data_IF_756568165771
#
_entry.id   IF_756568165771
#
_cell.length_a   1.000
_cell.length_b   1.000
_cell.length_c   1.000
_cell.angle_alpha   90.00
_cell.angle_beta   90.00
_cell.angle_gamma   90.00
#
_symmetry.space_group_name_H-M   'P 1'
#
loop_
_entity.id
_entity.type
_entity.pdbx_description
1 polymer ?
#
# COMPACT_ATOMS: atom_id res chain seq x y z
N UNK A 1 0.29 17.10 -3.67
CA UNK A 1 1.05 17.63 -4.85
C UNK A 1 2.37 16.30 -5.32
N UNK A 2 3.41 16.35 -4.32
CA UNK A 2 4.16 15.75 -4.35
C UNK A 2 4.22 13.98 -4.15
N UNK A 3 3.04 13.42 -3.73
CA UNK A 3 3.22 11.93 -3.85
C UNK A 3 2.00 11.35 -4.83
N UNK A 4 2.18 10.15 -5.08
CA UNK A 4 1.53 10.02 -6.42
C UNK A 4 0.51 9.28 -5.98
N UNK A 5 -0.63 9.57 -6.35
CA UNK A 5 -2.10 8.77 -5.49
C UNK A 5 -1.92 7.16 -5.70
N UNK A 6 -0.90 6.70 -6.62
CA UNK A 6 -0.98 5.17 -6.49
C UNK A 6 -0.23 4.75 -5.13
N UNK A 7 0.79 5.77 -4.71
CA UNK A 7 1.99 5.54 -3.62
C UNK A 7 0.81 5.48 -2.42
N UNK A 8 -0.04 6.36 -2.09
CA UNK A 8 -1.05 6.22 -0.99
C UNK A 8 -2.20 4.89 -1.27
N UNK A 9 -2.81 4.65 -2.39
CA UNK A 9 -3.24 3.40 -2.53
C UNK A 9 -2.47 2.15 -2.12
N UNK A 10 -1.39 2.29 -2.74
CA UNK A 10 -0.09 0.75 -2.37
C UNK A 10 0.23 0.86 -0.67
N UNK A 11 -0.16 2.01 -0.14
CA UNK A 11 -0.04 1.84 1.52
C UNK A 11 -1.35 1.62 1.89
N UNK A 12 -2.60 2.31 1.59
CA UNK A 12 -3.91 1.73 2.19
C UNK A 12 -3.61 0.38 2.20
N UNK A 13 -3.63 -0.37 0.74
CA UNK A 13 -3.09 -2.09 1.06
C UNK A 13 -2.21 -2.41 1.66
N UNK A 14 -1.49 -1.93 2.55
CA UNK A 14 -0.80 -2.62 3.61
C UNK A 14 -1.77 -2.92 4.58
N UNK A 15 -3.26 -2.32 4.59
CA UNK A 15 -3.75 -2.65 5.56
C UNK A 15 -4.36 -4.12 5.90
N UNK A 16 -4.78 -4.67 4.43
CA UNK A 16 -4.69 -6.23 4.16
C UNK A 16 -3.29 -7.13 4.50
N UNK A 17 -2.31 -6.87 4.30
CA UNK A 17 -1.23 -7.26 4.79
C UNK A 17 -1.36 -7.17 6.02
N UNK A 18 -1.80 -6.41 7.07
CA UNK A 18 -1.49 -6.52 8.45
C UNK A 18 -2.79 -7.84 8.82
N UNK A 19 -4.03 -7.86 7.84
CA UNK A 19 -4.85 -8.56 8.95
C UNK A 19 -4.55 -10.01 8.53
N UNK A 20 -3.86 -10.13 7.19
CA UNK A 20 -3.70 -11.45 6.93
C UNK A 20 -2.68 -12.29 7.82
N UNK A 21 -1.52 -11.02 7.89
CA UNK A 21 -0.50 -11.07 9.27
C UNK A 21 -1.17 -11.70 10.49
N UNK A 22 -2.15 -11.16 11.24
CA UNK A 22 -2.63 -10.91 12.62
C UNK A 22 -3.78 -11.90 12.37
N UNK A 23 -4.72 -12.37 11.61
CA UNK A 23 -5.86 -13.25 11.34
C UNK A 23 -4.85 -14.60 10.81
N UNK A 24 -4.27 -14.88 9.83
CA UNK A 24 -3.71 -15.83 9.51
C UNK A 24 -2.96 -16.24 10.39
N UNK A 25 -1.46 -15.84 9.60
CA UNK A 25 0.29 -16.09 10.42
C UNK A 25 0.00 -16.98 12.12
N UNK A 26 0.48 -14.96 12.65
CA UNK A 26 -0.11 -15.25 13.92
C UNK A 26 -0.93 -15.66 14.87
N UNK A 27 -2.27 -16.30 14.43
CA UNK A 27 -3.06 -17.05 15.24
C UNK A 27 -2.71 -18.44 15.03
N UNK A 28 -2.50 -18.60 13.80
CA UNK A 28 -1.57 -20.00 13.44
C UNK A 28 -0.90 -20.84 14.07
N UNK A 29 0.62 -19.68 13.97
CA UNK A 29 1.89 -19.82 15.12
C UNK A 29 0.82 -19.93 16.88
N UNK A 30 0.55 -19.36 17.23
CA UNK A 30 -0.17 -19.52 18.77
C UNK A 30 -0.61 -20.40 18.83
N UNK A 31 -1.32 -21.25 17.91
CA UNK A 31 -2.37 -22.66 18.25
C UNK A 31 -0.80 -23.39 17.96
N UNK A 32 0.02 -23.51 16.45
CA UNK A 32 0.72 -24.89 16.52
C UNK A 32 2.01 -25.15 17.43
N UNK A 33 2.37 -23.55 17.85
CA UNK A 33 3.89 -23.88 19.21
C UNK A 33 3.56 -24.57 20.27
N UNK A 34 2.38 -24.59 20.96
CA UNK A 34 2.30 -25.32 21.94
C UNK A 34 1.90 -26.86 21.69
N UNK A 35 1.35 -27.35 20.27
CA UNK A 35 1.05 -28.95 20.08
C UNK A 35 2.83 -29.34 19.43
N UNK A 36 3.45 -28.10 18.53
CA UNK A 36 4.92 -28.83 18.84
C UNK A 36 5.73 -29.06 19.96
N UNK A 37 5.47 -28.15 21.27
CA UNK A 37 5.74 -28.35 22.74
C UNK A 37 5.92 -29.98 22.61
N UNK A 38 4.58 -30.09 22.81
CA UNK A 38 3.60 -31.26 23.53
C UNK A 38 4.32 -32.15 22.51
N UNK A 39 4.16 -32.52 21.29
CA UNK A 39 4.62 -33.64 20.32
C UNK A 39 6.36 -33.64 20.70
N UNK A 40 6.76 -32.65 21.31
CA UNK A 40 8.61 -33.26 21.14
C UNK A 40 8.60 -33.60 22.86
N UNK A 41 8.10 -33.02 23.32
CA UNK A 41 7.90 -33.53 25.11
C UNK A 41 7.64 -35.20 24.82
N UNK A 42 6.27 -36.05 24.15
CA UNK A 42 6.10 -37.16 24.07
C UNK A 42 6.84 -38.16 22.92
N UNK A 43 7.45 -37.05 22.10
CA UNK A 43 8.33 -37.83 21.28
C UNK A 43 9.72 -38.69 22.06
N UNK A 44 10.81 -37.46 22.91
CA UNK A 44 11.22 -37.49 24.04
C UNK A 44 11.43 -38.66 25.04
N UNK A 45 9.69 -38.63 25.26
CA UNK A 45 9.23 -39.69 26.65
C UNK A 45 9.36 -41.29 25.78
N UNK A 46 9.03 -41.21 24.64
CA UNK A 46 8.81 -42.82 24.27
C UNK A 46 10.10 -43.56 23.47
N UNK A 47 10.88 -42.32 23.34
CA UNK A 47 12.15 -42.53 22.72
C UNK A 47 13.30 -41.34 22.72
N UNK A 48 14.41 -41.33 23.42
CA UNK A 48 15.19 -40.41 23.35
C UNK A 48 16.34 -40.64 22.09
N UNK A 49 16.00 -41.57 21.34
CA UNK A 49 17.22 -41.99 20.41
C UNK A 49 16.31 -41.94 19.11
N UNK A 50 15.61 -41.78 18.88
CA UNK A 50 14.54 -41.82 17.72
C UNK A 50 14.72 -40.22 17.61
N UNK A 51 14.09 -39.24 18.82
CA UNK A 51 13.67 -38.06 18.58
C UNK A 51 15.20 -37.75 18.00
N UNK A 52 16.06 -37.86 18.79
CA UNK A 52 17.46 -36.96 18.02
C UNK A 52 17.48 -36.91 16.86
N UNK A 53 16.96 -38.05 16.41
CA UNK A 53 17.25 -38.54 14.59
C UNK A 53 16.09 -37.76 13.65
N UNK A 54 14.85 -37.28 14.79
CA UNK A 54 13.75 -36.87 14.21
C UNK A 54 14.31 -35.48 14.37
N UNK A 55 14.55 -34.88 15.28
CA UNK A 55 15.75 -33.61 15.56
C UNK A 55 16.43 -33.19 14.66
N UNK A 56 17.43 -34.19 14.20
CA UNK A 56 18.36 -33.64 13.22
C UNK A 56 18.05 -33.58 11.75
N UNK A 57 17.10 -34.50 11.41
CA UNK A 57 16.81 -34.08 10.37
C UNK A 57 15.50 -32.66 10.04
N UNK A 58 14.55 -32.60 10.91
CA UNK A 58 14.33 -31.52 10.76
C UNK A 58 14.97 -30.10 11.51
N UNK A 59 16.00 -30.21 11.86
CA UNK A 59 17.25 -28.93 11.76
C UNK A 59 17.88 -29.44 10.07
N UNK A 60 17.68 -30.05 9.44
CA UNK A 60 18.38 -30.10 8.29
C UNK A 60 17.61 -29.39 7.23
N UNK A 61 16.07 -29.68 7.24
CA UNK A 61 15.03 -29.19 6.55
C UNK A 61 15.15 -27.80 6.84
N UNK A 62 15.28 -27.56 7.92
CA UNK A 62 15.17 -25.70 8.99
C UNK A 62 16.65 -24.89 8.26
N UNK A 63 17.51 -25.86 8.20
CA UNK A 63 19.03 -25.29 7.89
C UNK A 63 19.00 -24.93 6.30
N UNK A 64 18.41 -25.70 5.58
CA UNK A 64 18.21 -25.81 4.18
C UNK A 64 17.00 -24.71 3.82
N UNK A 65 16.12 -24.29 4.45
CA UNK A 65 15.25 -23.71 4.32
C UNK A 65 15.50 -22.12 4.76
N UNK A 66 16.65 -21.95 5.40
CA UNK A 66 16.81 -20.67 5.96
C UNK A 66 17.78 -20.00 4.82
N UNK A 67 18.72 -21.10 4.14
CA UNK A 67 19.73 -21.15 3.14
C UNK A 67 18.67 -20.50 1.63
N UNK A 68 17.86 -21.42 1.73
CA UNK A 68 17.16 -21.07 0.42
C UNK A 68 16.06 -19.86 0.41
N UNK A 69 15.41 -19.09 1.78
CA UNK A 69 14.82 -17.82 1.49
C UNK A 69 15.62 -16.37 1.08
N UNK A 70 16.96 -16.04 1.36
CA UNK A 70 17.21 -15.34 0.67
C UNK A 70 17.20 -14.94 -1.15
N UNK A 71 17.86 -16.21 -1.01
CA UNK A 71 17.31 -16.87 -3.00
C UNK A 71 15.83 -16.38 -3.30
N UNK A 72 15.38 -17.07 -2.73
CA UNK A 72 13.85 -17.11 -3.24
C UNK A 72 13.02 -15.60 -3.16
N UNK A 73 13.85 -14.45 -2.61
CA UNK A 73 13.50 -13.71 -1.60
C UNK A 73 13.70 -12.59 -3.11
N UNK A 74 14.58 -12.65 -3.62
CA UNK A 74 15.53 -11.94 -4.28
C UNK A 74 15.05 -12.59 -5.85
N UNK A 75 14.70 -13.47 -5.86
CA UNK A 75 13.53 -13.88 -7.38
C UNK A 75 12.55 -13.27 -7.32
N UNK A 76 11.76 -13.26 -6.33
CA UNK A 76 10.40 -12.83 -6.00
C UNK A 76 10.49 -11.58 -6.28
N UNK A 77 11.31 -10.93 -5.61
CA UNK A 77 11.64 -8.80 -6.19
C UNK A 77 11.85 -8.83 -7.45
N UNK A 78 12.80 -9.45 -8.13
CA UNK A 78 12.96 -9.08 -9.30
C UNK A 78 11.41 -9.72 -9.97
N UNK A 79 10.68 -10.63 -9.73
CA UNK A 79 10.05 -11.40 -10.58
C UNK A 79 8.64 -9.83 -10.15
N UNK A 80 8.52 -9.12 -8.98
CA UNK A 80 7.54 -8.29 -8.35
C UNK A 80 7.38 -6.89 -9.17
N UNK A 81 9.23 -6.38 -9.44
CA UNK A 81 9.87 -5.08 -9.97
C UNK A 81 9.16 -5.43 -11.53
N UNK A 82 9.55 -7.04 -12.16
CA UNK A 82 9.57 -6.88 -13.84
C UNK A 82 7.89 -6.53 -13.94
N UNK A 83 6.51 -7.55 -12.85
CA UNK A 83 5.54 -6.85 -13.12
C UNK A 83 5.00 -5.70 -12.72
N UNK A 84 5.44 -4.81 -11.84
CA UNK A 84 4.84 -3.40 -11.57
C UNK A 84 5.61 -2.74 -12.95
N UNK A 85 6.90 -2.88 -13.57
CA UNK A 85 7.11 -1.84 -15.05
C UNK A 85 5.82 -2.75 -16.06
N UNK A 86 5.28 -3.92 -16.34
CA UNK A 86 4.58 -4.62 -16.99
C UNK A 86 3.54 -3.61 -16.84
N UNK A 87 2.80 -3.75 -15.55
CA UNK A 87 1.32 -2.77 -15.21
C UNK A 87 1.65 -1.15 -15.38
N UNK A 88 2.77 -0.71 -14.94
CA UNK A 88 3.08 0.55 -15.39
C UNK A 88 2.86 0.91 -17.09
N UNK A 89 3.44 0.17 -17.86
CA UNK A 89 3.70 0.42 -19.18
C UNK A 89 2.18 0.43 -19.46
N UNK A 90 1.38 -0.79 -19.35
CA UNK A 90 -0.02 -0.79 -19.45
C UNK A 90 -1.17 0.53 -19.25
N UNK A 91 -0.73 0.80 -18.13
CA UNK A 91 -1.12 2.19 -17.86
C UNK A 91 -1.08 3.23 -18.29
N UNK A 92 0.47 3.45 -18.53
CA UNK A 92 0.74 4.84 -19.17
C UNK A 92 0.24 4.74 -20.97
N UNK A 93 0.22 3.37 -21.77
CA UNK A 93 -0.04 3.36 -22.74
C UNK A 93 -1.53 3.41 -23.04
N UNK A 94 -2.58 2.77 -21.64
CA UNK A 94 -4.00 2.85 -21.81
C UNK A 94 -4.41 4.41 -21.58
N UNK A 95 -3.54 4.90 -20.65
CA UNK A 95 -3.84 6.39 -20.60
C UNK A 95 -3.69 7.15 -21.58
N UNK A 96 -2.57 6.78 -22.36
CA UNK A 96 -2.28 7.39 -23.94
C UNK A 96 -3.19 6.43 -25.34
N UNK A 97 -3.82 6.12 -24.90
CA UNK A 97 -4.29 5.47 -26.36
C UNK A 97 -4.80 6.44 -27.12
N UNK A 98 -5.09 7.73 -26.85
CA UNK A 98 -5.38 8.60 -28.23
C UNK A 98 -4.35 8.66 -28.88
N UNK A 99 -3.22 9.00 -28.44
CA UNK A 99 -1.99 8.94 -29.25
C UNK A 99 -1.31 7.56 -29.47
N UNK A 100 -1.34 6.83 -28.93
CA UNK A 100 -1.28 4.97 -29.77
C UNK A 100 -1.54 5.24 -31.28
N UNK A 101 -3.15 5.36 -30.59
CA UNK A 101 -4.19 5.43 -32.33
C UNK A 101 -3.55 6.91 -33.60
N UNK A 102 -3.22 7.50 -32.64
CA UNK A 102 -2.93 9.06 -33.97
C UNK A 102 -1.75 8.49 -34.67
N UNK A 103 -0.89 8.07 -33.38
CA UNK A 103 0.23 7.85 -34.02
C UNK A 103 0.75 6.16 -34.99
N UNK A 104 -0.39 5.59 -35.06
CA UNK A 104 -0.73 4.13 -35.14
C UNK A 104 0.89 3.21 -35.15
N UNK A 105 1.16 3.64 -33.72
CA UNK A 105 2.39 2.95 -32.96
C UNK A 105 1.66 1.63 -32.46
N UNK A 106 1.02 1.12 -32.76
CA UNK A 106 0.60 -0.12 -32.30
C UNK A 106 1.18 -1.30 -32.08
N UNK A 107 1.85 -1.76 -33.22
CA UNK A 107 2.70 -2.59 -33.75
C UNK A 107 4.10 -2.85 -32.91
N UNK A 108 4.56 -1.46 -32.33
CA UNK A 108 5.74 -1.82 -31.66
C UNK A 108 5.36 -1.17 -30.22
N UNK A 109 4.17 -1.01 -29.83
CA UNK A 109 3.56 -0.79 -28.46
C UNK A 109 3.58 -2.34 -28.42
N UNK A 110 2.82 -3.32 -29.03
CA UNK A 110 2.74 -4.69 -28.96
C UNK A 110 3.62 -5.80 -29.18
N UNK A 111 4.90 -5.10 -29.57
CA UNK A 111 6.13 -5.81 -29.81
C UNK A 111 6.97 -5.53 -27.84
N UNK A 112 7.28 -4.66 -27.94
CA UNK A 112 7.66 -3.98 -26.68
C UNK A 112 6.74 -4.86 -24.99
N UNK A 113 5.55 -4.83 -25.11
CA UNK A 113 4.63 -5.03 -24.64
C UNK A 113 4.90 -6.61 -24.02
N UNK A 114 5.08 -7.45 -25.18
CA UNK A 114 5.89 -8.56 -25.45
C UNK A 114 6.84 -9.16 -24.58
N UNK A 115 7.47 -8.00 -24.97
CA UNK A 115 9.27 -8.29 -23.88
C UNK A 115 8.99 -8.02 -22.70
N UNK A 116 8.02 -7.18 -22.30
CA UNK A 116 7.98 -7.12 -20.92
C UNK A 116 7.44 -8.42 -20.37
N UNK A 117 6.28 -8.73 -20.87
CA UNK A 117 5.84 -9.54 -20.59
C UNK A 117 6.56 -11.26 -20.69
N UNK A 118 7.34 -11.00 -21.51
CA UNK A 118 8.10 -12.75 -22.12
C UNK A 118 9.34 -12.63 -20.45
N UNK A 119 9.58 -11.03 -20.00
CA UNK A 119 10.63 -10.85 -19.25
C UNK A 119 9.97 -11.55 -17.67
N UNK A 120 8.86 -11.05 -17.50
CA UNK A 120 7.98 -11.35 -16.28
C UNK A 120 7.80 -12.67 -15.82
N UNK A 121 7.32 -13.48 -17.13
CA UNK A 121 7.21 -14.62 -17.47
C UNK A 121 8.10 -15.74 -17.33
N UNK A 122 9.50 -15.42 -17.81
CA UNK A 122 10.71 -15.99 -17.47
C UNK A 122 11.11 -15.80 -15.92
N UNK A 123 11.13 -14.38 -15.20
CA UNK A 123 11.62 -14.52 -13.97
C UNK A 123 10.28 -15.27 -13.10
N UNK A 124 9.33 -15.05 -13.63
CA UNK A 124 8.19 -16.22 -12.59
C UNK A 124 8.22 -17.87 -12.50
N UNK A 125 8.59 -17.91 -13.47
CA UNK A 125 9.18 -19.49 -14.07
C UNK A 125 10.19 -19.78 -13.36
N UNK A 126 11.42 -18.75 -13.51
CA UNK A 126 12.12 -19.36 -12.67
C UNK A 126 12.46 -19.06 -11.02
N UNK A 127 11.05 -18.12 -10.15
CA UNK A 127 11.03 -18.35 -9.32
C UNK A 127 10.29 -19.52 -8.72
N UNK A 128 9.03 -19.95 -9.50
CA UNK A 128 8.47 -21.39 -9.41
C UNK A 128 9.24 -22.82 -9.33
N UNK A 129 10.45 -22.95 -10.11
CA UNK A 129 11.15 -23.85 -10.51
C UNK A 129 12.19 -23.58 -9.12
N UNK A 130 12.40 -22.89 -8.53
CA UNK A 130 13.31 -22.85 -7.30
C UNK A 130 12.52 -23.54 -6.12
N UNK A 131 10.90 -22.64 -6.23
CA UNK A 131 10.36 -23.20 -5.41
C UNK A 131 9.39 -24.59 -5.50
N UNK A 132 9.60 -25.17 -6.66
CA UNK A 132 9.52 -26.45 -6.84
C UNK A 132 10.38 -27.57 -6.60
N UNK A 133 11.90 -26.99 -6.61
CA UNK A 133 12.66 -27.84 -6.45
C UNK A 133 13.11 -28.09 -4.91
N UNK A 134 12.79 -26.66 -3.91
CA UNK A 134 13.26 -26.97 -2.75
C UNK A 134 11.87 -27.49 -2.01
N UNK A 135 10.81 -27.68 -2.42
CA UNK A 135 9.17 -28.84 -2.21
C UNK A 135 9.68 -30.42 -2.43
N UNK A 136 10.36 -30.48 -3.61
CA UNK A 136 11.55 -31.59 -4.06
C UNK A 136 12.21 -32.32 -3.15
N UNK A 137 12.54 -31.51 -2.73
CA UNK A 137 14.08 -31.69 -1.97
C UNK A 137 13.46 -32.15 -0.44
N UNK A 138 12.87 -31.49 0.28
CA UNK A 138 12.26 -31.00 1.58
C UNK A 138 11.01 -32.14 2.11
N UNK A 139 10.69 -33.02 0.82
CA UNK A 139 9.39 -34.06 0.88
C UNK A 139 10.41 -34.98 0.81
N UNK A 140 11.56 -35.34 -0.13
CA UNK A 140 12.66 -36.28 0.11
C UNK A 140 13.12 -36.74 0.89
N UNK A 141 13.48 -35.35 1.74
CA UNK A 141 14.24 -35.38 3.28
C UNK A 141 12.89 -35.95 4.19
N UNK A 142 11.98 -35.93 4.67
CA UNK A 142 10.70 -36.27 4.72
C UNK A 142 10.96 -37.79 5.19
N UNK A 143 10.98 -38.39 3.76
CA UNK A 143 10.64 -39.43 3.40
C UNK A 143 11.85 -40.44 4.20
N UNK A 144 13.13 -39.94 3.72
CA UNK A 144 14.12 -40.24 4.54
C UNK A 144 14.20 -40.30 5.93
N UNK A 145 13.14 -39.20 6.72
CA UNK A 145 13.06 -39.34 8.21
C UNK A 145 12.36 -40.47 8.03
N UNK A 146 11.10 -40.33 7.31
CA UNK A 146 9.89 -41.74 7.60
C UNK A 146 11.00 -43.06 7.84
N UNK A 147 11.26 -43.42 6.59
CA UNK A 147 12.11 -44.54 6.57
C UNK A 147 13.19 -44.55 7.65
N UNK A 148 13.86 -43.78 7.84
CA UNK A 148 14.50 -43.93 9.36
C UNK A 148 14.05 -44.10 10.27
N UNK A 149 13.36 -43.41 10.57
CA UNK A 149 12.40 -43.68 11.87
C UNK A 149 11.82 -45.31 11.56
N UNK A 150 11.41 -45.62 10.59
CA UNK A 150 10.83 -46.87 10.42
C UNK A 150 11.94 -48.43 10.64
N UNK A 151 13.26 -47.89 10.04
CA UNK A 151 13.86 -49.49 10.60
C UNK A 151 14.39 -49.28 11.64
N UNK A 152 15.12 -47.90 11.93
CA UNK A 152 15.64 -47.65 13.56
C UNK A 152 14.68 -48.24 14.60
N UNK A 153 13.73 -47.16 14.28
CA UNK A 153 12.51 -48.46 15.23
C UNK A 153 11.75 -49.38 15.39
N UNK A 154 11.54 -50.16 14.24
CA UNK A 154 11.16 -51.40 14.12
C UNK A 154 12.81 -52.54 14.71
N UNK A 155 14.02 -52.05 15.05
CA UNK A 155 15.02 -52.25 15.77
C UNK A 155 15.22 -52.53 16.77
N UNK A 156 14.92 -50.95 17.28
CA UNK A 156 14.51 -51.03 18.92
C UNK A 156 13.53 -52.18 19.02
N UNK A 157 11.94 -51.74 18.31
CA UNK A 157 11.12 -53.18 19.08
C UNK A 157 11.65 -54.20 19.25
N UNK A 158 12.59 -54.72 18.38
CA UNK A 158 12.88 -55.99 18.60
C UNK A 158 13.74 -56.25 19.50
N UNK A 159 14.49 -55.46 20.06
CA UNK A 159 15.53 -55.68 20.99
C UNK A 159 15.28 -54.90 22.44
N UNK A 160 14.30 -53.80 22.51
CA UNK A 160 13.84 -53.66 23.87
C UNK A 160 12.61 -54.08 24.07
N UNK A 161 12.31 -54.28 25.58
CA UNK A 161 10.71 -54.72 25.76
C UNK A 161 9.99 -54.00 26.11
N UNK A 162 10.54 -52.58 26.12
CA UNK A 162 9.60 -51.06 26.35
C UNK A 162 9.01 -50.72 25.17
N UNK A 163 9.44 -51.17 24.11
CA UNK A 163 8.83 -49.84 22.76
C UNK A 163 8.25 -50.99 21.63
N UNK A 164 7.01 -49.97 21.99
CA UNK A 164 5.84 -51.27 21.42
C UNK A 164 5.61 -51.02 19.85
N UNK A 165 4.94 -51.72 19.02
CA UNK A 165 4.83 -51.24 17.82
C UNK A 165 3.34 -50.16 17.85
N UNK A 166 2.44 -49.95 18.41
CA UNK A 166 2.05 -48.56 18.67
C UNK A 166 2.74 -47.19 18.90
N UNK A 167 3.61 -47.52 20.10
CA UNK A 167 4.95 -46.12 20.20
C UNK A 167 5.18 -46.08 18.69
N UNK A 168 5.65 -46.67 17.99
CA UNK A 168 6.60 -46.77 16.99
C UNK A 168 5.22 -46.04 15.67
N UNK A 169 4.07 -46.93 15.99
CA UNK A 169 3.34 -45.80 14.80
C UNK A 169 2.54 -44.37 15.00
N UNK A 170 2.81 -44.35 16.55
CA UNK A 170 2.65 -43.06 17.31
C UNK A 170 3.47 -41.89 17.11
N UNK A 171 4.99 -42.27 16.81
CA UNK A 171 6.05 -41.57 16.45
C UNK A 171 6.21 -41.11 15.37
N UNK A 172 5.66 -41.93 14.69
CA UNK A 172 5.80 -41.44 13.14
C UNK A 172 4.71 -40.24 12.77
N UNK A 173 3.28 -41.09 13.12
CA UNK A 173 2.51 -39.44 13.66
C UNK A 173 2.70 -38.20 13.44
N UNK A 174 3.44 -38.08 15.10
CA UNK A 174 4.06 -37.05 16.00
C UNK A 174 5.15 -36.35 14.84
N UNK A 175 6.29 -37.14 13.97
CA UNK A 175 6.85 -36.96 13.22
C UNK A 175 7.10 -36.21 12.00
N UNK A 176 5.78 -36.42 11.34
CA UNK A 176 5.17 -36.37 10.36
C UNK A 176 4.55 -34.87 10.23
N UNK A 177 3.52 -34.97 12.08
CA UNK A 177 3.07 -33.39 12.26
C UNK A 177 4.03 -32.40 12.46
N UNK A 178 5.45 -32.77 13.07
CA UNK A 178 5.92 -31.52 13.11
C UNK A 178 6.77 -30.84 11.92
N UNK A 179 6.62 -31.72 10.83
CA UNK A 179 7.78 -31.15 9.93
C UNK A 179 6.83 -29.71 9.54
N UNK A 180 5.40 -29.63 9.30
CA UNK A 180 4.64 -28.59 9.02
C UNK A 180 4.74 -27.16 9.83
N UNK A 181 4.52 -27.42 10.68
CA UNK A 181 4.87 -26.36 11.87
C UNK A 181 6.19 -25.43 11.91
N UNK A 182 7.28 -26.28 11.15
CA UNK A 182 8.64 -26.00 11.34
C UNK A 182 8.70 -25.28 9.80
N UNK A 183 8.22 -25.64 8.51
CA UNK A 183 8.15 -24.72 7.52
C UNK A 183 7.61 -23.94 7.75
N UNK A 184 6.77 -23.60 8.82
CA UNK A 184 5.51 -22.10 8.70
C UNK A 184 6.38 -21.51 9.61
N UNK A 185 7.64 -22.01 10.49
CA UNK A 185 7.93 -21.24 10.96
C UNK A 185 8.91 -20.39 10.62
N UNK A 186 9.25 -20.62 9.32
CA UNK A 186 10.67 -19.93 8.34
C UNK A 186 9.52 -18.74 7.81
N UNK A 187 8.47 -18.82 7.05
CA UNK A 187 7.60 -18.08 5.97
C UNK A 187 6.90 -17.27 7.10
N UNK A 188 6.73 -17.73 8.65
CA UNK A 188 6.08 -16.74 9.54
C UNK A 188 7.02 -15.25 9.87
N UNK A 189 8.54 -15.57 9.41
CA UNK A 189 9.46 -14.54 9.98
C UNK A 189 9.53 -13.39 8.95
N UNK A 190 9.28 -13.63 7.30
CA UNK A 190 9.41 -13.29 6.40
C UNK A 190 7.38 -12.53 6.60
N UNK A 191 6.14 -13.06 6.75
CA UNK A 191 5.29 -12.73 6.95
C UNK A 191 5.37 -11.18 7.70
N UNK A 192 5.64 -11.92 8.91
CA UNK A 192 6.11 -10.45 9.92
C UNK A 192 6.98 -9.37 9.16
N UNK A 193 8.30 -9.49 9.11
CA UNK A 193 9.04 -8.47 8.40
C UNK A 193 8.14 -7.50 7.28
N UNK A 194 7.13 -8.15 6.64
CA UNK A 194 6.27 -7.84 5.55
C UNK A 194 5.05 -6.79 6.52
N UNK A 195 4.66 -7.04 7.24
CA UNK A 195 3.43 -6.34 8.14
C UNK A 195 4.31 -5.15 8.95
N UNK A 196 5.62 -5.44 9.52
CA UNK A 196 6.39 -4.58 10.15
C UNK A 196 6.32 -3.38 9.11
N UNK A 197 6.39 -3.72 8.19
CA UNK A 197 6.66 -2.70 6.97
C UNK A 197 5.66 -2.11 6.21
N UNK A 198 4.50 -2.73 7.00
CA UNK A 198 2.91 -2.01 5.94
C UNK A 198 2.44 -1.20 7.36
N UNK A 199 3.03 -1.65 8.59
CA UNK A 199 2.38 -0.71 9.92
C UNK A 199 3.61 0.73 9.74
N UNK A 200 4.89 0.93 9.55
CA UNK A 200 5.48 1.88 9.47
C UNK A 200 4.98 2.67 8.07
N UNK A 201 4.71 1.98 6.83
CA UNK A 201 3.84 3.08 5.83
C UNK A 201 3.11 3.12 6.05
N UNK A 202 1.71 2.53 6.63
CA UNK A 202 0.49 3.21 7.21
C UNK A 202 0.76 4.17 8.36
N UNK A 203 1.71 4.25 9.50
CA UNK A 203 1.84 4.99 10.12
C UNK A 203 2.72 6.30 9.51
N UNK A 204 3.42 6.16 8.59
CA UNK A 204 4.12 7.91 7.31
C UNK A 204 2.68 8.40 6.99
N UNK A 205 1.13 7.91 6.76
CA UNK A 205 0.00 8.25 6.44
C UNK A 205 -0.78 8.83 7.66
N UNK A 206 -0.94 8.08 8.59
CA UNK A 206 -1.72 8.55 9.63
C UNK A 206 -0.91 9.85 10.78
N UNK A 207 0.16 9.78 10.42
CA UNK A 207 1.02 10.94 11.14
C UNK A 207 1.50 12.24 10.15
N UNK A 208 0.55 12.71 9.41
CA UNK A 208 0.47 13.15 8.26
C UNK A 208 0.34 14.32 8.86
N UNK A 209 0.25 15.85 9.32
CA UNK A 209 -0.72 16.57 9.87
C UNK A 209 -1.83 16.74 8.95
N UNK A 210 -3.04 16.68 9.91
CA UNK A 210 -3.97 16.96 9.28
C UNK A 210 -4.33 18.36 9.23
N UNK A 211 -4.92 18.81 8.13
CA UNK A 211 -5.44 19.97 7.58
C UNK A 211 -6.61 20.50 8.98
N UNK A 212 -6.34 21.74 9.66
CA UNK A 212 -7.73 22.67 10.39
C UNK A 212 -8.71 22.15 10.05
N UNK A 213 -9.52 21.17 10.62
CA UNK A 213 -11.15 21.34 10.43
C UNK A 213 -11.96 21.80 11.45
N UNK A 214 -13.29 22.61 11.67
CA UNK A 214 -13.50 23.16 12.15
C UNK A 214 -14.55 21.95 12.41
N UNK A 215 -15.61 21.34 13.74
CA UNK A 215 -16.57 21.02 14.09
C UNK A 215 -17.72 22.20 13.94
N UNK A 216 -17.46 23.01 14.70
CA UNK A 216 -18.42 24.29 14.57
C UNK A 216 -17.90 25.10 14.09
N UNK A 217 -18.83 26.20 13.13
CA UNK A 217 -18.32 27.13 12.72
C UNK A 217 -17.51 27.73 13.87
N UNK A 218 -16.68 28.75 13.70
CA UNK A 218 -16.02 30.16 14.51
C UNK A 218 -16.81 30.96 13.96
N UNK A 219 -17.17 31.36 12.08
CA UNK A 219 -17.00 32.45 12.08
C UNK A 219 -19.39 32.27 11.72
N UNK A 220 -19.74 33.16 12.17
CA UNK A 220 -20.96 33.95 11.80
C UNK A 220 -21.05 34.09 10.15
N UNK A 221 -22.30 33.29 9.79
CA UNK A 221 -22.09 33.38 8.03
C UNK A 221 -22.42 35.24 7.52
N UNK A 222 -22.11 35.34 6.79
CA UNK A 222 -22.71 37.07 6.71
C UNK A 222 -20.97 37.75 6.47
N UNK A 223 -19.93 37.23 6.10
CA UNK A 223 -18.75 38.54 5.64
C UNK A 223 -19.18 39.17 4.45
N UNK A 224 -18.45 40.39 4.23
CA UNK A 224 -18.98 40.60 2.92
C UNK A 224 -17.65 40.21 1.97
N UNK A 225 -16.61 39.51 2.29
CA UNK A 225 -15.32 38.81 1.22
C UNK A 225 -14.91 39.55 0.75
N UNK A 226 -14.24 40.50 1.51
CA UNK A 226 -12.99 41.20 1.17
C UNK A 226 -11.96 40.35 1.52
N UNK A 227 -11.01 40.40 0.37
CA UNK A 227 -9.75 39.64 0.63
C UNK A 227 -8.28 40.95 0.45
N UNK A 228 -7.51 40.66 1.44
CA UNK A 228 -6.26 41.17 1.33
C UNK A 228 -4.44 40.20 1.09
N UNK A 229 -4.06 40.46 0.05
CA UNK A 229 -2.95 39.97 0.38
C UNK A 229 -1.70 40.78 1.13
N UNK A 230 -1.24 40.90 1.88
CA UNK A 230 -0.13 42.05 2.64
C UNK A 230 1.32 41.38 2.47
N UNK A 231 2.43 41.93 1.73
CA UNK A 231 3.51 41.43 2.12
C UNK A 231 3.92 40.34 1.28
N UNK A 232 3.10 39.55 0.73
CA UNK A 232 3.01 37.96 0.68
C UNK A 232 4.18 37.93 -0.45
N UNK A 233 5.13 36.71 0.18
CA UNK A 233 6.36 36.30 -0.40
C UNK A 233 5.86 34.56 -0.43
N UNK A 234 5.91 34.23 -1.80
CA UNK A 234 6.10 32.73 -1.91
C UNK A 234 6.51 31.87 -2.73
N UNK A 235 7.32 30.95 -2.29
CA UNK A 235 8.00 29.78 -3.45
C UNK A 235 7.51 28.37 -2.66
N UNK A 236 7.58 27.34 -3.79
CA UNK A 236 7.36 25.97 -3.53
C UNK A 236 7.60 25.28 -2.98
N UNK A 237 8.74 25.20 -2.60
CA UNK A 237 10.18 25.05 -1.45
C UNK A 237 11.27 25.59 -1.28
N UNK A 238 11.82 25.04 -0.59
CA UNK A 238 13.44 26.38 -0.34
C UNK A 238 14.75 26.41 -1.98
N UNK A 239 14.27 25.40 -2.17
CA UNK A 239 14.99 24.85 -3.23
C UNK A 239 14.42 25.46 -5.04
N UNK A 240 13.40 25.96 -4.58
CA UNK A 240 13.02 26.95 -5.82
C UNK A 240 12.67 28.18 -5.80
N UNK A 241 12.91 29.04 -6.89
CA UNK A 241 13.21 30.18 -7.11
C UNK A 241 11.61 30.86 -6.44
N UNK A 242 12.15 32.54 -5.68
CA UNK A 242 10.67 32.97 -5.52
C UNK A 242 9.48 33.43 -6.65
N UNK A 243 8.55 32.64 -6.62
CA UNK A 243 7.46 33.26 -7.79
C UNK A 243 6.60 34.25 -7.29
N UNK A 244 6.40 34.96 -5.94
CA UNK A 244 5.67 35.95 -5.27
C UNK A 244 7.01 36.65 -4.35
N UNK A 245 7.09 37.62 -4.29
CA UNK A 245 7.83 38.47 -3.10
C UNK A 245 7.09 40.22 -3.00
N UNK A 246 6.87 40.19 -2.14
CA UNK A 246 6.34 41.70 -1.39
C UNK A 246 5.29 42.02 -2.38
N UNK A 247 4.09 40.55 -2.39
CA UNK A 247 2.58 40.73 -3.28
C UNK A 247 1.69 41.76 -2.31
N UNK A 248 1.19 42.17 -2.86
CA UNK A 248 -0.07 43.14 -2.21
C UNK A 248 -0.97 43.68 -3.18
N UNK A 249 -2.29 43.01 -2.77
CA UNK A 249 -3.62 43.19 -3.81
C UNK A 249 -4.57 43.41 -2.82
N UNK A 250 -5.78 43.99 -3.37
CA UNK A 250 -6.91 44.11 -2.61
C UNK A 250 -8.05 43.63 -3.21
N UNK A 251 -9.20 42.64 -3.34
CA UNK A 251 -10.14 42.33 -3.50
C UNK A 251 -11.02 42.92 -2.99
N UNK A 252 -12.21 44.14 -3.89
CA UNK A 252 -13.07 44.58 -3.50
C UNK A 252 -14.60 43.78 -3.29
N UNK A 253 -15.47 43.67 -2.25
CA UNK A 253 -16.56 42.98 -2.37
C UNK A 253 -17.77 43.43 -3.63
N UNK A 254 -17.98 43.02 -4.02
CA UNK A 254 -19.47 42.86 -5.52
C UNK A 254 -18.15 43.20 -6.79
N UNK A 255 -17.05 43.37 -7.24
CA UNK A 255 -16.18 43.50 -8.00
C UNK A 255 -15.63 42.51 -8.47
N UNK A 256 -16.11 42.56 -10.03
CA UNK A 256 -15.25 41.55 -10.60
C UNK A 256 -13.50 42.07 -11.12
N UNK A 257 -12.77 41.33 -10.32
CA UNK A 257 -11.28 41.64 -10.30
C UNK A 257 -10.93 40.56 -12.01
N UNK A 258 -10.14 41.04 -12.57
CA UNK A 258 -9.62 40.07 -14.10
C UNK A 258 -8.19 40.21 -13.64
N UNK A 259 -7.52 38.96 -13.67
CA UNK A 259 -6.04 38.59 -13.04
C UNK A 259 -5.86 38.16 -15.03
N UNK A 260 -4.63 38.83 -15.45
CA UNK A 260 -3.99 38.84 -16.49
C UNK A 260 -2.41 38.84 -16.42
N UNK A 261 -1.99 37.94 -17.26
CA UNK A 261 -0.62 37.62 -17.60
C UNK A 261 -0.03 36.68 -18.14
N UNK A 262 1.13 36.39 -18.94
CA UNK A 262 1.95 35.31 -19.42
C UNK A 262 1.93 34.16 -18.85
N UNK A 263 1.84 32.66 -19.35
CA UNK A 263 1.26 31.42 -18.70
C UNK A 263 2.89 31.50 -17.75
N UNK A 264 2.47 30.56 -16.72
CA UNK A 264 3.87 30.24 -15.87
C UNK A 264 3.92 31.82 -14.89
N UNK A 265 3.31 32.67 -15.07
CA UNK A 265 3.19 33.90 -13.95
C UNK A 265 2.84 33.84 -12.65
N UNK A 266 2.52 32.75 -12.01
CA UNK A 266 1.77 32.14 -11.14
C UNK A 266 -0.23 32.25 -10.51
N UNK A 267 -0.77 32.82 -12.04
CA UNK A 267 -1.76 32.97 -11.55
C UNK A 267 -2.87 31.54 -11.15
N UNK A 268 -2.25 31.12 -11.63
CA UNK A 268 -3.27 29.36 -10.74
C UNK A 268 -2.78 29.43 -9.05
N UNK A 269 -1.48 29.47 -8.69
CA UNK A 269 -0.85 29.86 -8.00
C UNK A 269 -1.25 30.47 -6.60
N UNK A 270 -1.41 31.47 -7.37
CA UNK A 270 -2.17 32.68 -6.29
C UNK A 270 -3.85 32.39 -6.20
N UNK A 271 -4.84 31.45 -6.91
CA UNK A 271 -5.73 30.88 -6.35
C UNK A 271 -5.61 29.67 -5.53
N UNK A 272 -4.49 29.09 -5.77
CA UNK A 272 -4.14 28.00 -4.66
C UNK A 272 -3.78 28.51 -3.40
N UNK A 273 -3.05 30.03 -3.18
CA UNK A 273 -3.28 30.33 -2.20
C UNK A 273 -4.36 31.06 -1.42
N UNK A 274 -5.45 31.70 -2.23
CA UNK A 274 -6.56 31.81 -1.95
C UNK A 274 -7.36 31.05 -0.75
N UNK A 275 -7.30 30.00 -1.60
CA UNK A 275 -8.02 28.94 -1.24
C UNK A 275 -7.50 27.92 0.13
N UNK A 276 -6.10 28.69 0.76
CA UNK A 276 -5.32 27.85 1.53
C UNK A 276 -4.84 26.27 1.05
N UNK A 277 -4.43 26.45 0.29
CA UNK A 277 -4.02 25.43 -0.19
C UNK A 277 -2.06 25.10 -0.30
N UNK A 278 -1.97 26.49 -0.18
CA UNK A 278 -0.63 26.78 0.66
C UNK A 278 -0.99 28.14 1.32
N UNK A 279 0.56 27.94 2.25
CA UNK A 279 0.66 29.10 2.93
C UNK A 279 1.51 30.18 2.55
N UNK A 280 1.39 30.96 2.78
CA UNK A 280 2.53 32.16 2.20
C UNK A 280 4.19 32.10 3.40
N UNK A 281 5.06 31.83 2.61
CA UNK A 281 6.38 32.06 3.71
C UNK A 281 6.89 33.79 4.10
N UNK A 282 6.70 34.95 3.94
CA UNK A 282 5.92 35.06 4.49
C UNK A 282 4.77 36.21 4.12
N UNK A 283 4.11 37.80 4.94
CA UNK A 283 3.43 38.28 4.79
C UNK A 283 2.17 37.32 5.42
N UNK A 284 0.70 38.23 5.05
CA UNK A 284 -0.35 36.84 5.62
C UNK A 284 -1.06 37.14 4.51
N UNK A 285 -2.21 36.83 4.40
CA UNK A 285 -3.46 37.02 3.45
C UNK A 285 -4.70 36.95 4.89
N UNK A 286 -5.25 37.71 4.89
CA UNK A 286 -6.93 38.55 5.19
C UNK A 286 -7.77 38.16 4.29
N UNK A 287 -9.15 37.53 5.30
CA UNK A 287 -10.30 37.29 4.68
C UNK A 287 -11.25 38.42 5.96
N UNK A 288 -11.96 39.41 5.41
CA UNK A 288 -12.42 40.15 6.27
C UNK A 288 -11.94 40.61 7.11
N UNK A 289 -10.74 40.94 7.50
CA UNK A 289 -10.04 41.39 8.13
C UNK A 289 -9.05 40.16 9.33
N UNK A 290 -9.65 38.87 8.65
CA UNK A 290 -8.94 38.33 9.76
C UNK A 290 -8.24 37.04 8.59
N UNK A 291 -6.86 36.97 9.61
CA UNK A 291 -6.12 36.08 8.04
C UNK A 291 -6.69 34.31 8.35
N UNK A 292 -6.61 33.96 7.02
CA UNK A 292 -6.81 32.70 6.75
C UNK A 292 -6.14 31.71 7.33
N UNK A 293 -5.10 31.72 8.18
CA UNK A 293 -4.07 30.57 8.63
C UNK A 293 -5.30 30.22 10.26
N UNK A 294 -5.54 31.58 10.80
CA UNK A 294 -7.07 31.04 11.70
C UNK A 294 -8.00 30.65 11.64
N UNK A 295 -8.41 30.23 10.17
CA UNK A 295 -9.66 30.10 9.16
C UNK A 295 -9.13 28.24 9.48
N UNK A 296 -10.52 27.04 9.65
CA UNK A 296 -10.73 26.10 9.39
C UNK A 296 -10.61 26.20 8.12
N UNK A 297 -9.94 25.04 7.27
CA UNK A 297 -10.07 25.01 6.06
C UNK A 297 -11.92 24.28 5.45
N UNK A 298 -12.04 23.84 6.03
CA UNK A 298 -13.58 24.07 6.06
C UNK A 298 -14.32 25.20 5.60
N UNK A 299 -14.09 26.59 6.68
CA UNK A 299 -14.85 27.49 6.34
C UNK A 299 -13.99 28.56 5.60
N UNK A 300 -13.17 28.65 5.12
CA UNK A 300 -12.22 29.29 4.08
C UNK A 300 -13.12 29.06 3.21
N UNK A 301 -12.81 27.42 2.89
CA UNK A 301 -13.66 26.99 1.21
C UNK A 301 -14.42 27.32 0.84
N UNK A 302 -15.92 27.29 2.04
CA UNK A 302 -17.12 27.69 1.87
C UNK A 302 -17.49 28.81 1.38
N UNK A 303 -16.76 29.75 1.45
CA UNK A 303 -16.94 31.30 1.06
C UNK A 303 -16.15 31.12 -0.36
N UNK A 304 -15.70 30.32 -1.12
CA UNK A 304 -15.34 30.06 -2.51
C UNK A 304 -15.95 29.39 -3.69
N UNK A 305 -16.00 29.57 -4.17
CA UNK A 305 -16.68 28.65 -5.39
C UNK A 305 -15.55 28.66 -6.48
N UNK A 306 -14.90 27.68 -6.85
CA UNK A 306 -13.74 27.25 -7.11
C UNK A 306 -14.01 26.63 -8.78
N UNK A 307 -13.93 27.39 -9.99
CA UNK A 307 -13.88 26.49 -11.38
C UNK A 307 -12.52 26.28 -12.04
N UNK A 308 -12.16 25.03 -11.44
CA UNK A 308 -10.46 24.69 -12.07
C UNK A 308 -10.31 25.00 -13.20
N UNK A 309 -9.18 24.96 -13.86
CA UNK A 309 -8.86 24.62 -15.17
C UNK A 309 -9.37 23.48 -15.98
N UNK A 310 -8.73 22.67 -15.26
CA UNK A 310 -9.09 20.85 -15.40
C UNK A 310 -10.44 20.70 -14.95
N UNK A 311 -11.59 20.62 -15.45
CA UNK A 311 -12.70 19.98 -14.47
C UNK A 311 -12.63 18.64 -14.67
N UNK A 312 -12.30 18.22 -13.38
CA UNK A 312 -12.51 16.33 -13.31
C UNK A 312 -14.26 16.26 -12.96
N UNK A 313 -14.53 15.40 -13.34
CA UNK A 313 -15.88 14.47 -13.57
C UNK A 313 -15.63 13.14 -12.71
N UNK A 314 -15.90 12.92 -11.54
CA UNK A 314 -16.30 11.94 -10.78
C UNK A 314 -16.97 10.48 -11.86
N UNK A 315 -16.42 8.92 -11.37
CA UNK A 315 -17.66 8.32 -12.06
C UNK A 315 -19.41 7.76 -11.31
N UNK A 316 -20.00 8.48 -12.20
CA UNK A 316 -21.46 8.55 -11.64
C UNK A 316 -21.93 9.10 -12.76
N UNK A 317 -23.60 9.43 -12.55
CA UNK A 317 -24.95 10.53 -13.34
C UNK A 317 -23.69 11.62 -12.96
N UNK A 318 -24.23 12.72 -14.20
CA UNK A 318 -24.61 13.81 -14.34
C UNK A 318 -24.93 15.05 -12.91
N UNK A 319 -26.05 14.37 -12.65
CA UNK A 319 -26.64 14.45 -11.16
C UNK A 319 -26.00 14.37 -10.19
N UNK A 320 -25.66 12.99 -9.50
CA UNK A 320 -24.27 12.72 -8.61
C UNK A 320 -23.41 13.74 -8.52
N UNK A 321 -22.63 14.33 -10.01
CA UNK A 321 -21.16 15.43 -9.83
C UNK A 321 -22.11 16.67 -9.59
N UNK A 322 -22.94 17.30 -9.94
CA UNK A 322 -23.72 18.74 -9.82
C UNK A 322 -23.77 18.61 -8.17
N UNK A 323 -24.69 17.31 -7.65
CA UNK A 323 -25.04 17.67 -6.07
C UNK A 323 -24.07 17.40 -5.34
N UNK A 324 -22.53 16.69 -5.60
CA UNK A 324 -21.51 16.28 -5.02
C UNK A 324 -20.80 17.57 -3.67
N UNK A 325 -20.93 19.05 -4.59
CA UNK A 325 -20.32 19.75 -3.90
C UNK A 325 -21.95 20.34 -2.97
N UNK A 326 -22.93 20.30 -2.93
CA UNK A 326 -23.79 20.71 -2.18
C UNK A 326 -24.85 19.74 -1.72
N UNK A 327 -24.69 18.69 -0.77
CA UNK A 327 -25.47 17.35 -0.51
C UNK A 327 -26.85 17.68 -0.44
N UNK A 328 -27.62 18.90 0.08
CA UNK A 328 -28.77 19.65 0.38
C UNK A 328 -29.32 20.48 -0.75
N UNK A 329 -28.81 19.95 -1.90
CA UNK A 329 -29.60 21.10 -2.93
C UNK A 329 -30.51 20.11 -3.40
N UNK A 330 -31.48 21.07 -3.99
CA UNK A 330 -33.10 20.18 -4.14
C UNK A 330 -32.84 20.36 -5.88
N UNK A 331 -33.51 19.10 -6.61
CA UNK A 331 -33.76 18.90 -7.89
C UNK A 331 -33.64 20.47 -9.03
N UNK A 332 -34.76 20.86 -8.34
CA UNK A 332 -35.16 22.72 -9.09
C UNK A 332 -33.66 23.43 -8.63
N UNK A 333 -33.26 23.47 -7.35
CA UNK A 333 -31.60 24.42 -7.66
C UNK A 333 -31.29 23.55 -8.40
N UNK A 334 -30.74 22.38 -9.01
CA UNK A 334 -29.86 21.55 -9.97
C UNK A 334 -30.35 22.29 -10.99
N UNK A 335 -31.30 22.43 -11.73
CA UNK A 335 -32.22 22.59 -12.57
C UNK A 335 -31.75 24.22 -13.18
N UNK A 336 -31.73 24.58 -12.32
CA UNK A 336 -31.72 26.04 -12.03
C UNK A 336 -29.92 26.45 -12.02
N UNK A 337 -29.49 25.99 -11.81
CA UNK A 337 -28.05 25.80 -11.88
C UNK A 337 -27.48 25.39 -13.53
N UNK A 338 -27.66 24.45 -13.61
CA UNK A 338 -27.65 23.96 -15.32
C UNK A 338 -28.30 25.09 -16.19
N UNK A 339 -29.69 25.45 -15.91
CA UNK A 339 -29.50 26.55 -16.88
C UNK A 339 -28.86 27.99 -16.99
N UNK A 340 -28.67 28.71 -15.72
CA UNK A 340 -27.32 29.67 -15.41
C UNK A 340 -26.34 29.45 -16.72
N UNK A 341 -25.68 28.26 -15.98
CA UNK A 341 -24.25 27.38 -16.31
C UNK A 341 -24.68 27.18 -18.54
N UNK A 342 -25.41 27.22 -18.58
CA UNK A 342 -26.09 27.10 -20.07
C UNK A 342 -25.78 25.44 -20.99
N UNK A 343 -26.06 24.44 -20.09
CA UNK A 343 -26.31 23.06 -20.04
C UNK A 343 -27.17 22.44 -20.09
#
# INVERSE_FOLDING_TARGET
EQRPTGTLVARLHGVETIREFVSGAAVTLVLDLPFLLIFLAVMFAYSWQLSLIAIGLLACIAAMSALMVPVFREKLNRQFMLGARNQAFLTEYVAGMATVKSLQMEPHVEQKYGDYLAQYLAAGFGTKQIGNTYNVVANGIEQVMTLAILIVGALLVMQNDGFTVGMLVAFQMFAGRMSQPMLRLVGLWQEFQQANIAVKRLGDILDIPQEPHALVPSREGGGKGRIELIDVAFRYSEHHPWLYRNLNLRFKPGHLTVLMGPSGCGKSTLAKLLVGFYQPQEGHIEMDGRDIRHLAANELRQTFGVVPQETILFSGTLYDNLVMAHPHASFDDVIQACKAAEI
#
